data_IF_086027272735
#
_entry.id   IF_086027272735
#
_cell.length_a   1.000
_cell.length_b   1.000
_cell.length_c   1.000
_cell.angle_alpha   90.00
_cell.angle_beta   90.00
_cell.angle_gamma   90.00
#
_symmetry.space_group_name_H-M   'P 1'
#
loop_
_entity.id
_entity.type
_entity.pdbx_description
1 polymer ?
#
# COMPACT_ATOMS: atom_id res chain seq x y z
N UNK A 1 3.93 -7.23 -22.70
CA UNK A 1 3.60 -8.19 -22.35
C UNK A 1 4.24 -7.59 -20.86
N UNK A 2 3.69 -7.38 -19.22
CA UNK A 2 4.38 -7.48 -18.37
C UNK A 2 4.67 -8.90 -17.99
N UNK A 3 5.71 -9.19 -17.97
CA UNK A 3 5.94 -10.57 -17.47
C UNK A 3 6.74 -10.22 -16.06
N UNK A 4 6.02 -11.49 -15.44
CA UNK A 4 6.49 -10.87 -13.83
C UNK A 4 7.89 -11.17 -13.74
N UNK A 5 8.43 -10.17 -13.21
CA UNK A 5 10.13 -10.19 -12.73
C UNK A 5 10.25 -10.70 -11.25
N UNK A 6 11.19 -11.43 -11.14
CA UNK A 6 11.98 -11.82 -10.22
C UNK A 6 12.91 -10.91 -9.89
N UNK A 7 13.77 -10.27 -8.45
CA UNK A 7 14.33 -9.41 -7.53
C UNK A 7 14.83 -10.32 -6.57
N UNK A 8 15.77 -9.92 -6.13
CA UNK A 8 16.71 -10.06 -5.05
C UNK A 8 16.52 -9.93 -3.50
N UNK A 9 15.57 -8.52 -3.69
CA UNK A 9 15.16 -8.48 -2.57
C UNK A 9 13.38 -8.00 -2.82
N UNK A 10 12.10 -8.41 -2.36
CA UNK A 10 10.81 -8.37 -2.47
C UNK A 10 10.48 -7.64 -1.33
N UNK A 11 10.43 -6.22 -1.10
CA UNK A 11 9.27 -5.40 -0.12
C UNK A 11 7.88 -6.07 -0.02
N UNK A 12 7.61 -6.18 0.72
CA UNK A 12 6.26 -6.32 1.61
C UNK A 12 5.08 -6.30 2.54
N UNK A 13 4.26 -5.99 2.76
CA UNK A 13 3.44 -5.94 3.70
C UNK A 13 2.89 -7.01 4.39
N UNK A 14 2.85 -7.42 5.61
CA UNK A 14 1.83 -8.08 6.25
C UNK A 14 0.54 -7.44 7.60
N UNK A 15 -0.65 -7.78 7.14
CA UNK A 15 -1.69 -6.70 7.93
C UNK A 15 -2.33 -7.64 8.57
N UNK A 16 -2.28 -7.59 9.81
CA UNK A 16 -2.66 -8.57 11.21
C UNK A 16 -4.63 -7.82 11.23
N UNK A 17 -5.27 -8.19 10.74
CA UNK A 17 -6.54 -7.55 10.97
C UNK A 17 -7.12 -7.76 12.28
N UNK A 18 -6.82 -9.02 13.01
CA UNK A 18 -7.67 -9.30 14.52
C UNK A 18 -6.84 -8.35 15.27
N UNK A 19 -5.80 -7.91 14.80
CA UNK A 19 -4.91 -6.79 16.19
C UNK A 19 -5.39 -5.30 15.85
N UNK A 20 -6.20 -4.87 14.27
CA UNK A 20 -5.77 -3.80 13.48
C UNK A 20 -7.71 -3.30 14.26
N UNK A 21 -7.71 -2.49 15.18
CA UNK A 21 -8.51 -1.76 15.79
C UNK A 21 -9.59 -0.27 14.92
N UNK A 22 -9.22 -0.36 13.54
CA UNK A 22 -9.49 0.99 12.87
C UNK A 22 -9.50 2.04 13.93
N UNK A 23 -7.98 2.84 14.24
CA UNK A 23 -7.67 3.67 14.66
C UNK A 23 -7.14 5.19 13.17
N UNK A 24 -7.21 4.68 12.41
CA UNK A 24 -7.18 5.49 11.60
C UNK A 24 -5.66 6.73 11.27
N UNK A 25 -4.77 6.06 12.13
CA UNK A 25 -3.83 6.77 12.52
C UNK A 25 -2.56 6.30 11.18
N UNK A 26 -2.61 5.20 10.66
CA UNK A 26 -1.78 4.39 9.62
C UNK A 26 -2.50 5.37 8.37
N UNK A 27 -3.76 6.25 8.34
CA UNK A 27 -3.96 6.96 7.03
C UNK A 27 -3.20 8.88 7.72
N UNK A 28 -3.50 8.78 8.81
CA UNK A 28 -2.98 9.92 8.44
C UNK A 28 -1.24 10.43 8.79
N UNK A 29 -0.71 8.79 9.26
CA UNK A 29 1.09 9.04 8.87
C UNK A 29 0.90 8.87 7.62
N UNK A 30 0.88 8.34 6.78
CA UNK A 30 0.52 8.49 5.15
C UNK A 30 0.05 9.67 4.86
N UNK A 31 -0.39 10.61 4.86
CA UNK A 31 -0.61 11.55 4.10
C UNK A 31 0.23 12.66 5.10
N UNK A 32 0.32 12.54 6.26
CA UNK A 32 1.86 13.59 6.72
C UNK A 32 3.11 13.14 5.69
N UNK A 33 3.65 11.80 5.60
CA UNK A 33 4.83 11.87 5.21
C UNK A 33 5.25 11.81 3.97
N UNK A 34 3.87 11.73 2.85
CA UNK A 34 3.95 11.91 1.77
C UNK A 34 3.66 13.20 1.42
N UNK A 35 3.23 13.75 1.70
CA UNK A 35 2.67 15.31 1.58
C UNK A 35 1.54 14.94 0.99
N UNK A 36 0.57 14.27 1.25
CA UNK A 36 -0.50 14.37 0.81
C UNK A 36 -1.46 15.85 0.60
N UNK A 37 -1.36 16.41 -0.13
CA UNK A 37 -2.50 17.67 0.20
C UNK A 37 -4.37 17.25 1.03
N UNK A 38 -4.42 18.31 1.89
CA UNK A 38 -5.64 18.15 2.26
C UNK A 38 -6.95 18.41 1.08
N UNK A 39 -7.95 17.59 1.12
CA UNK A 39 -8.85 17.58 0.27
C UNK A 39 -9.49 19.56 0.65
N UNK A 40 -9.84 20.17 -0.12
CA UNK A 40 -10.87 21.46 -0.26
C UNK A 40 -12.08 21.33 0.05
N UNK A 41 -12.58 20.38 -0.41
CA UNK A 41 -13.57 19.48 0.17
C UNK A 41 -13.99 18.00 -0.08
N UNK A 42 -13.56 17.66 1.23
CA UNK A 42 -14.46 16.42 1.53
C UNK A 42 -15.29 15.44 1.38
N UNK A 43 -16.79 16.00 0.95
CA UNK A 43 -17.77 15.80 0.53
C UNK A 43 -17.74 14.54 -0.32
N UNK A 44 -16.77 14.81 -1.56
CA UNK A 44 -16.77 14.06 -2.59
C UNK A 44 -15.37 12.67 -2.12
N UNK A 45 -15.96 11.96 -1.60
CA UNK A 45 -15.12 10.95 -1.03
C UNK A 45 -14.29 10.31 -2.34
N UNK A 46 -14.70 10.28 -3.90
CA UNK A 46 -14.32 10.02 -5.01
C UNK A 46 -13.20 11.08 -5.54
N UNK A 47 -12.95 12.00 -5.22
CA UNK A 47 -12.45 12.93 -5.21
C UNK A 47 -10.55 13.07 -4.25
N UNK A 48 -11.29 12.58 -2.85
CA UNK A 48 -10.75 12.97 -1.92
C UNK A 48 -8.75 12.02 -2.18
N UNK A 49 -7.67 12.20 -1.84
CA UNK A 49 -6.58 11.95 -2.09
C UNK A 49 -6.57 10.90 -0.61
N UNK A 50 -6.55 9.39 -0.56
CA UNK A 50 -6.15 8.96 0.43
C UNK A 50 -5.15 8.02 0.24
N UNK A 51 -4.12 7.69 0.20
CA UNK A 51 -2.98 6.71 -0.60
C UNK A 51 -2.88 5.05 0.51
N UNK A 52 -3.75 5.55 1.91
CA UNK A 52 -4.34 4.03 2.59
C UNK A 52 -5.25 4.83 2.95
N UNK A 53 -6.60 3.70 2.98
CA UNK A 53 -8.05 3.84 3.48
C UNK A 53 -8.39 2.73 4.80
N UNK A 54 -8.74 2.83 5.55
CA UNK A 54 -9.00 1.74 6.20
C UNK A 54 -10.67 1.65 6.52
N UNK A 55 -11.18 0.19 6.05
CA UNK A 55 -12.54 0.17 5.33
C UNK A 55 -13.08 -0.37 6.79
N UNK A 56 -14.26 -0.20 7.07
CA UNK A 56 -15.12 -1.23 7.84
C UNK A 56 -15.43 -2.19 7.12
N UNK A 57 -15.71 -3.53 7.49
CA UNK A 57 -16.16 -4.67 7.22
C UNK A 57 -17.01 -5.16 8.39
N UNK A 58 -18.17 -5.70 7.62
CA UNK A 58 -19.17 -6.37 8.94
C UNK A 58 -19.63 -7.53 8.40
N UNK A 59 -20.13 -8.72 9.11
CA UNK A 59 -20.36 -9.81 8.87
C UNK A 59 -22.31 -9.93 8.35
N UNK A 60 -22.85 -8.57 8.71
CA UNK A 60 -23.92 -8.12 8.44
C UNK A 60 -25.02 -9.02 9.11
N UNK A 61 -24.09 -9.88 10.36
CA UNK A 61 -25.28 -10.71 10.94
C UNK A 61 -25.87 -9.46 11.98
N UNK A 62 -27.16 -10.31 12.40
CA UNK A 62 -28.22 -9.46 13.65
C UNK A 62 -27.28 -10.06 14.71
N UNK A 63 -27.29 -9.24 15.83
CA UNK A 63 -27.43 -9.25 17.32
C UNK A 63 -27.77 -10.46 17.63
N UNK A 64 -26.56 -11.69 18.15
CA UNK A 64 -25.43 -11.41 19.06
C UNK A 64 -24.40 -11.64 18.06
N UNK A 65 -24.98 -12.73 16.86
CA UNK A 65 -23.86 -12.62 15.78
C UNK A 65 -23.08 -11.62 15.01
N UNK A 66 -23.30 -10.54 15.63
CA UNK A 66 -22.81 -9.29 15.05
C UNK A 66 -21.37 -9.28 14.83
N UNK A 67 -20.43 -9.19 14.10
CA UNK A 67 -18.73 -9.16 14.25
C UNK A 67 -18.94 -7.81 12.91
N UNK A 68 -17.23 -7.16 13.68
CA UNK A 68 -16.80 -5.96 12.69
C UNK A 68 -15.36 -6.44 12.30
N UNK A 69 -14.67 -6.28 11.53
CA UNK A 69 -13.48 -5.79 10.69
C UNK A 69 -12.63 -4.77 9.78
N UNK A 70 -11.65 -4.55 10.60
CA UNK A 70 -11.27 -3.47 10.07
C UNK A 70 -9.75 -3.70 8.87
N UNK A 71 -10.23 -3.28 7.81
CA UNK A 71 -9.42 -3.71 6.95
C UNK A 71 -9.03 -2.22 6.16
N UNK A 72 -7.37 -2.06 6.42
CA UNK A 72 -6.33 -0.59 6.36
C UNK A 72 -5.97 -1.42 4.53
N UNK A 73 -6.17 -0.62 3.52
CA UNK A 73 -5.77 -1.23 2.44
C UNK A 73 -4.96 0.12 1.61
N UNK A 74 -3.97 -0.28 1.64
CA UNK A 74 -3.33 0.27 0.76
C UNK A 74 -2.83 0.17 -0.88
N UNK A 75 -1.58 1.02 -1.81
CA UNK A 75 -1.53 -0.18 -3.14
C UNK A 75 -0.90 -1.21 -2.90
N UNK A 76 -1.37 -2.54 -3.83
CA UNK A 76 -0.96 -3.81 -2.84
C UNK A 76 0.35 -4.18 -3.85
N UNK A 77 1.43 -3.15 -4.58
CA UNK A 77 2.65 -3.05 -5.00
C UNK A 77 2.60 -4.34 -5.93
N UNK A 78 1.53 -4.81 -6.70
CA UNK A 78 1.47 -6.28 -7.30
C UNK A 78 2.42 -6.97 -8.38
N UNK A 79 3.38 -8.09 -8.03
CA UNK A 79 3.59 -8.78 -9.27
C UNK A 79 3.44 -8.16 -10.35
N UNK A 80 2.58 -8.51 -11.02
CA UNK A 80 1.95 -8.32 -12.03
C UNK A 80 0.63 -7.38 -12.18
N UNK A 81 1.40 -5.99 -12.23
CA UNK A 81 0.70 -4.60 -11.86
C UNK A 81 0.12 -4.62 -13.35
N UNK A 82 -1.35 -4.42 -13.34
CA UNK A 82 -2.22 -4.15 -14.42
C UNK A 82 -2.11 -2.89 -14.54
N UNK A 83 -1.75 -1.75 -13.69
CA UNK A 83 -1.93 -0.13 -14.10
C UNK A 83 -0.23 0.11 -14.18
N UNK A 84 0.46 -0.16 -14.50
CA UNK A 84 1.89 -0.28 -15.42
C UNK A 84 1.34 -0.63 -16.97
N UNK A 85 1.26 -1.43 -17.55
CA UNK A 85 0.99 -2.09 -18.90
C UNK A 85 0.16 -0.75 -19.59
N UNK A 86 -0.85 -0.18 -19.11
CA UNK A 86 -1.67 0.72 -19.61
C UNK A 86 -1.51 2.67 -19.30
N UNK A 87 -0.17 2.32 -19.32
CA UNK A 87 0.21 3.50 -18.93
C UNK A 87 0.99 4.25 -20.50
N UNK A 88 0.78 4.93 -21.53
CA UNK A 88 0.96 5.12 -22.32
C UNK A 88 2.51 6.09 -22.15
N UNK A 89 3.20 6.87 -21.59
CA UNK A 89 3.50 7.82 -21.32
C UNK A 89 5.10 6.67 -20.15
N UNK A 90 4.88 5.80 -19.31
CA UNK A 90 6.09 5.37 -18.81
C UNK A 90 5.81 5.92 -17.33
N UNK A 91 4.88 6.56 -16.83
CA UNK A 91 4.81 7.39 -15.63
C UNK A 91 5.06 5.92 -14.48
N UNK A 92 4.48 4.94 -14.45
CA UNK A 92 4.65 3.58 -13.80
C UNK A 92 5.21 2.84 -14.09
N UNK A 93 5.76 1.96 -13.48
CA UNK A 93 6.68 1.22 -13.31
C UNK A 93 7.19 0.01 -12.64
N UNK A 94 7.90 -0.93 -12.93
CA UNK A 94 7.87 -2.14 -11.79
C UNK A 94 9.49 -2.75 -12.35
N UNK A 95 10.50 -1.69 -12.18
CA UNK A 95 11.97 -2.16 -12.58
C UNK A 95 12.72 -2.15 -11.93
N UNK A 96 12.66 -0.99 -10.67
CA UNK A 96 13.66 -1.37 -9.18
C UNK A 96 13.96 -2.42 -8.44
N UNK A 97 14.98 -2.60 -7.73
CA UNK A 97 15.37 -3.50 -6.87
C UNK A 97 14.18 -3.50 -5.71
N UNK A 98 13.88 -4.34 -5.15
CA UNK A 98 12.67 -4.53 -4.12
C UNK A 98 11.68 -4.30 -4.52
N UNK A 99 11.54 -4.54 -5.96
CA UNK A 99 9.72 -4.87 -6.77
C UNK A 99 8.75 -3.44 -6.17
N UNK A 100 9.19 -2.68 -5.86
CA UNK A 100 7.92 -1.58 -5.53
C UNK A 100 7.71 -0.94 -7.03
N UNK A 101 6.27 -1.10 -7.27
CA UNK A 101 5.51 -0.41 -8.31
C UNK A 101 5.91 1.43 -8.05
N UNK A 102 6.81 1.96 -9.28
CA UNK A 102 7.25 3.13 -9.42
C UNK A 102 5.82 4.09 -9.66
N UNK A 103 5.96 5.38 -9.01
CA UNK A 103 4.21 6.48 -9.81
C UNK A 103 5.56 7.57 -10.06
N UNK A 104 6.38 8.06 -10.90
CA UNK A 104 6.57 9.25 -11.07
C UNK A 104 6.01 10.27 -11.59
N UNK A 105 6.03 11.23 -10.51
CA UNK A 105 4.54 12.19 -10.99
C UNK A 105 4.97 13.61 -12.35
N UNK A 106 5.94 13.52 -12.18
CA UNK A 106 6.28 14.80 -13.62
C UNK A 106 5.87 13.90 -15.11
N UNK A 107 5.86 12.45 -15.13
CA UNK A 107 6.09 11.99 -16.22
C UNK A 107 4.41 11.95 -16.53
N UNK A 108 3.60 11.78 -15.42
CA UNK A 108 2.08 11.90 -15.39
C UNK A 108 1.45 12.71 -16.25
N UNK A 109 0.37 12.23 -17.39
CA UNK A 109 -0.20 13.33 -18.48
C UNK A 109 -1.64 12.73 -18.05
N UNK A 110 -2.03 12.39 -16.73
CA UNK A 110 -3.36 12.60 -15.77
C UNK A 110 -4.32 11.71 -16.86
N UNK A 111 -4.02 10.65 -17.75
CA UNK A 111 -4.73 9.78 -18.61
C UNK A 111 -5.74 9.17 -17.73
N UNK A 112 -5.58 8.84 -16.44
CA UNK A 112 -6.23 8.12 -15.46
C UNK A 112 -6.45 6.63 -15.86
N UNK A 113 -6.44 6.11 -17.27
CA UNK A 113 -6.09 4.69 -17.15
C UNK A 113 -5.61 3.52 -16.34
N UNK A 114 -4.73 4.23 -15.62
CA UNK A 114 -4.25 3.07 -14.40
C UNK A 114 -5.03 3.06 -13.50
N UNK A 115 -6.03 3.71 -13.39
CA UNK A 115 -6.77 4.10 -11.95
C UNK A 115 -7.71 2.93 -12.61
N UNK A 116 -8.33 3.18 -13.44
CA UNK A 116 -9.51 2.15 -14.18
C UNK A 116 -8.73 0.64 -14.48
N UNK A 117 -7.84 0.37 -14.26
CA UNK A 117 -6.93 -1.12 -14.44
C UNK A 117 -6.28 -1.19 -13.06
N UNK A 118 -6.71 -0.85 -12.43
CA UNK A 118 -6.24 -1.02 -10.28
C UNK A 118 -7.75 -1.76 -10.18
N UNK A 119 -7.80 -2.98 -10.05
CA UNK A 119 -8.82 -3.95 -9.15
C UNK A 119 -9.00 -3.10 -7.83
N UNK A 120 -8.20 -2.68 -7.30
CA UNK A 120 -8.41 -2.29 -5.66
C UNK A 120 -8.78 -0.99 -5.62
N UNK A 121 -8.61 -0.17 -6.93
CA UNK A 121 -9.11 1.54 -6.69
C UNK A 121 -8.30 2.24 -5.99
N UNK A 122 -6.91 1.83 -5.89
CA UNK A 122 -4.99 1.91 -4.87
C UNK A 122 -4.65 3.54 -5.46
N UNK A 123 -5.47 4.01 -6.35
CA UNK A 123 -4.69 4.90 -7.17
C UNK A 123 -5.44 6.27 -7.28
N UNK A 124 -5.11 7.25 -6.91
CA UNK A 124 -5.82 8.82 -6.67
C UNK A 124 -5.65 9.97 -7.86
N UNK A 125 -6.04 10.65 -7.82
CA UNK A 125 -6.16 11.97 -8.90
C UNK A 125 -6.34 13.19 -8.26
N UNK A 126 -5.21 13.65 -8.42
CA UNK A 126 -5.21 15.06 -8.02
C UNK A 126 -6.32 16.02 -8.92
N UNK A 127 -7.13 16.14 -8.72
CA UNK A 127 -8.34 16.97 -9.40
C UNK A 127 -8.01 18.77 -9.54
N UNK A 128 -7.71 19.09 -8.54
CA UNK A 128 -7.40 20.19 -8.24
C UNK A 128 -5.68 21.01 -7.78
N UNK A 129 -5.53 21.82 -7.85
CA UNK A 129 -3.97 22.17 -7.26
C UNK A 129 -3.78 22.40 -5.93
N UNK A 130 -3.19 21.46 -5.45
CA UNK A 130 -3.12 21.16 -3.81
C UNK A 130 -2.91 22.55 -2.93
N UNK A 131 -3.66 22.63 -2.25
CA UNK A 131 -3.84 24.17 -1.41
C UNK A 131 -3.51 23.32 -0.04
N UNK A 132 -2.13 23.98 1.04
CA UNK A 132 -2.41 23.93 1.92
C UNK A 132 -2.47 25.14 2.74
N UNK A 133 -2.96 24.96 3.83
CA UNK A 133 -3.42 25.54 5.00
C UNK A 133 -1.98 26.68 5.87
N UNK A 134 -2.42 27.57 6.08
CA UNK A 134 -1.03 28.56 6.27
C UNK A 134 -0.64 28.14 7.31
N UNK A 135 0.93 27.70 7.31
CA UNK A 135 1.71 27.20 8.10
C UNK A 135 1.98 25.85 8.13
N UNK A 136 0.90 25.02 7.14
CA UNK A 136 1.25 23.85 7.17
C UNK A 136 1.98 23.75 6.30
N UNK A 137 2.80 24.45 5.19
CA UNK A 137 3.73 24.81 4.00
C UNK A 137 5.22 23.93 5.00
N UNK A 138 5.37 24.25 6.28
CA UNK A 138 6.27 23.88 7.10
C UNK A 138 6.39 22.29 7.44
N UNK A 139 5.23 21.92 7.53
CA UNK A 139 5.17 20.30 7.62
C UNK A 139 5.93 19.43 6.21
N UNK A 140 6.15 20.36 5.36
CA UNK A 140 6.11 19.40 4.34
C UNK A 140 7.27 18.55 4.40
N UNK A 141 7.63 17.26 4.12
CA UNK A 141 8.98 16.94 3.71
C UNK A 141 9.32 17.13 2.90
N UNK A 142 11.13 17.62 2.80
CA UNK A 142 11.60 18.19 1.46
C UNK A 142 11.58 16.43 0.58
N UNK A 143 11.85 15.28 1.54
CA UNK A 143 12.04 14.38 0.55
C UNK A 143 11.17 13.51 -0.39
N UNK A 144 10.01 14.27 -0.51
CA UNK A 144 8.77 13.55 -1.07
C UNK A 144 7.86 15.37 -2.01
N UNK A 145 8.25 14.97 -3.27
CA UNK A 145 7.49 15.78 -3.78
C UNK A 145 6.29 16.55 -3.94
N UNK A 146 5.58 17.48 -3.83
CA UNK A 146 4.54 18.14 -3.78
C UNK A 146 3.91 17.78 -5.12
N UNK A 147 2.57 17.68 -5.41
CA UNK A 147 2.48 17.10 -6.94
C UNK A 147 1.48 17.99 -7.36
N UNK A 148 1.39 18.90 -8.73
CA UNK A 148 0.39 19.27 -9.44
C UNK A 148 -1.01 18.79 -9.70
N UNK A 149 -2.00 19.46 -9.73
CA UNK A 149 -3.10 19.26 -10.41
C UNK A 149 -2.78 18.03 -11.73
N UNK A 150 -3.35 16.95 -11.96
CA UNK A 150 -3.43 16.50 -13.24
C UNK A 150 -2.77 14.69 -13.24
N UNK A 151 -1.96 14.84 -11.99
CA UNK A 151 -1.45 13.99 -11.60
C UNK A 151 -2.13 12.83 -11.10
N UNK A 152 -1.71 11.28 -10.85
CA UNK A 152 -2.02 10.48 -10.52
C UNK A 152 -0.73 9.73 -9.28
N UNK A 153 -1.58 9.30 -8.25
CA UNK A 153 -0.57 9.65 -7.04
C UNK A 153 -0.89 7.90 -6.39
N UNK A 154 -0.18 7.34 -5.85
CA UNK A 154 -0.43 5.74 -5.06
C UNK A 154 0.56 5.88 -3.79
N UNK A 155 0.01 4.86 -3.18
CA UNK A 155 1.11 4.63 -1.95
C UNK A 155 2.34 4.25 -2.71
N UNK A 156 3.56 4.57 -2.52
CA UNK A 156 4.91 3.91 -3.41
C UNK A 156 5.28 3.43 -1.92
N UNK A 157 4.95 2.47 -1.44
CA UNK A 157 5.63 1.76 0.28
C UNK A 157 6.65 3.48 1.10
N UNK A 158 6.11 4.54 0.89
CA UNK A 158 7.53 5.30 1.86
C UNK A 158 8.95 5.09 0.82
N UNK A 159 8.90 4.97 -0.36
CA UNK A 159 9.87 4.84 -1.61
C UNK A 159 11.70 5.63 -1.07
N UNK A 160 11.01 7.54 -0.45
CA UNK A 160 12.21 8.18 0.19
C UNK A 160 12.84 7.96 1.42
N UNK A 161 12.18 6.77 1.94
CA UNK A 161 12.78 5.99 3.43
C UNK A 161 13.60 5.11 2.89
N UNK A 162 12.82 4.42 1.71
CA UNK A 162 13.73 3.23 1.18
C UNK A 162 15.13 4.13 0.79
N UNK A 163 15.27 4.98 0.05
CA UNK A 163 16.53 5.88 -0.77
C UNK A 163 17.48 5.63 0.66
N UNK A 164 16.57 6.94 1.44
CA UNK A 164 17.61 7.30 2.85
C UNK A 164 18.23 6.40 3.58
N UNK A 165 17.67 5.19 3.77
CA UNK A 165 17.90 3.79 4.07
C UNK A 165 19.59 3.19 3.36
N UNK A 166 19.11 3.04 2.20
CA UNK A 166 19.96 2.79 0.83
C UNK A 166 21.48 3.79 1.00
N UNK A 167 21.65 4.93 1.00
CA UNK A 167 22.20 6.31 1.41
C UNK A 167 22.92 5.43 2.48
N UNK A 168 22.22 5.64 3.57
CA UNK A 168 22.94 6.14 4.80
C UNK A 168 23.60 4.66 4.72
N UNK A 169 23.40 3.01 4.28
CA UNK A 169 24.11 1.93 3.88
C UNK A 169 25.29 2.34 3.67
N UNK A 170 25.42 3.17 2.21
CA UNK A 170 26.47 3.33 1.04
C UNK A 170 27.74 4.31 1.76
N UNK A 171 27.15 5.21 2.75
CA UNK A 171 28.40 5.84 3.66
C UNK A 171 28.77 5.16 4.51
N UNK A 172 28.09 4.31 5.17
CA UNK A 172 28.85 3.42 6.05
C UNK A 172 29.42 1.88 5.43
N UNK A 173 29.37 2.46 4.12
CA UNK A 173 30.19 0.66 3.20
C UNK A 173 29.79 -0.24 3.49
N UNK A 174 28.63 -0.45 3.59
CA UNK A 174 27.61 -1.84 3.78
C UNK A 174 26.85 -1.62 1.88
N UNK A 175 26.34 -3.05 2.03
CA UNK A 175 25.54 -2.84 0.71
C UNK A 175 24.15 -2.03 0.80
N UNK A 176 23.81 -1.13 0.08
CA UNK A 176 22.20 -0.92 0.05
C UNK A 176 21.19 -1.95 -0.09
N UNK A 177 21.62 -2.79 -0.68
CA UNK A 177 20.58 -3.87 -0.91
C UNK A 177 20.42 -5.10 -0.23
N UNK A 178 21.17 -4.47 0.74
CA UNK A 178 20.99 -5.36 2.03
C UNK A 178 20.73 -4.71 3.46
N UNK A 179 19.54 -4.18 3.17
CA UNK A 179 19.47 -3.67 4.54
C UNK A 179 18.75 -4.52 5.99
N UNK A 180 18.96 -3.98 7.31
CA UNK A 180 18.83 -5.08 8.23
C UNK A 180 17.63 -4.44 8.38
N UNK A 181 16.79 -5.30 9.40
CA UNK A 181 15.18 -5.22 9.90
C UNK A 181 15.12 -4.19 10.41
N UNK A 182 14.25 -3.05 10.06
CA UNK A 182 14.16 -1.96 10.99
C UNK A 182 14.76 -0.58 10.54
N UNK A 183 15.56 -1.13 8.89
CA UNK A 183 16.31 0.18 8.61
C UNK A 183 15.49 1.27 7.53
N UNK A 184 14.46 0.35 7.05
CA UNK A 184 13.64 0.60 6.38
C UNK A 184 11.87 0.21 6.72
N UNK A 185 11.37 1.13 7.54
CA UNK A 185 10.04 1.14 8.01
C UNK A 185 9.15 1.92 7.46
N UNK A 186 7.98 1.62 7.00
CA UNK A 186 7.00 2.65 5.95
C UNK A 186 6.15 3.32 7.41
N UNK A 187 6.08 4.84 6.72
CA UNK A 187 5.26 5.39 8.06
C UNK A 187 3.73 4.70 9.04
N UNK A 188 3.16 4.02 7.53
CA UNK A 188 2.15 3.64 8.32
C UNK A 188 2.50 2.27 9.15
N UNK A 189 3.22 1.50 9.13
CA UNK A 189 3.94 0.42 10.19
C UNK A 189 3.92 0.98 11.26
N UNK A 190 5.19 2.06 11.52
CA UNK A 190 5.90 2.68 12.14
C UNK A 190 4.28 3.08 13.42
N UNK A 191 3.34 4.42 12.53
CA UNK A 191 2.05 4.57 13.59
C UNK A 191 1.71 3.92 13.86
N UNK A 192 1.43 2.61 13.37
CA UNK A 192 0.33 1.58 14.28
C UNK A 192 0.51 1.17 15.95
N UNK A 193 -0.26 1.43 16.27
CA UNK A 193 0.07 1.20 18.07
C UNK A 193 0.02 0.16 18.14
N UNK A 194 -0.66 -1.02 17.53
CA UNK A 194 -0.55 -2.80 18.00
C UNK A 194 -0.11 -3.11 17.02
N UNK A 195 0.79 -2.49 16.05
CA UNK A 195 1.10 -3.65 15.43
C UNK A 195 0.80 -4.28 14.21
N UNK A 196 -0.12 -3.83 13.65
CA UNK A 196 -1.03 -4.39 12.90
C UNK A 196 -0.87 -4.69 11.54
N UNK A 197 0.53 -3.55 11.37
CA UNK A 197 1.19 -3.45 9.93
C UNK A 197 2.66 -3.95 9.95
N UNK A 198 3.30 -4.90 9.68
CA UNK A 198 4.45 -5.22 9.55
C UNK A 198 4.84 -5.00 7.85
N UNK A 199 6.11 -4.53 8.08
CA UNK A 199 6.83 -4.25 6.81
C UNK A 199 8.14 -5.31 6.82
N UNK A 200 9.05 -5.14 5.63
CA UNK A 200 10.48 -5.93 5.44
C UNK A 200 10.38 -6.53 4.38
N UNK A 201 11.35 -7.28 4.11
CA UNK A 201 11.53 -8.06 2.65
C UNK A 201 10.89 -9.86 3.18
N UNK A 202 9.55 -10.01 1.98
CA UNK A 202 8.73 -10.97 1.52
C UNK A 202 10.47 -12.36 1.28
N UNK A 203 11.35 -11.96 0.74
CA UNK A 203 12.46 -13.01 0.87
C UNK A 203 13.28 -13.68 1.65
N UNK A 204 13.76 -12.86 3.01
CA UNK A 204 14.66 -12.57 3.40
C UNK A 204 13.56 -13.58 4.90
N UNK A 205 14.02 -14.77 5.80
CA UNK A 205 13.72 -15.56 6.66
C UNK A 205 13.45 -15.07 7.67
N UNK A 206 14.70 -14.32 8.20
CA UNK A 206 14.93 -13.35 9.30
C UNK A 206 13.64 -12.11 9.45
N UNK A 207 13.07 -11.58 8.58
CA UNK A 207 12.05 -10.75 9.09
C UNK A 207 10.31 -11.40 8.74
N UNK A 208 10.31 -11.21 10.14
CA UNK A 208 8.45 -10.69 10.39
C UNK A 208 7.73 -11.18 9.56
N UNK A 209 7.80 -10.22 7.94
CA UNK A 209 7.05 -10.10 7.21
C UNK A 209 6.94 -11.57 6.71
N UNK A 210 7.93 -12.15 6.19
CA UNK A 210 8.05 -13.76 5.50
C UNK A 210 7.31 -14.75 6.24
N UNK A 211 7.50 -14.71 7.65
CA UNK A 211 6.79 -15.56 8.56
C UNK A 211 5.49 -15.44 7.96
N UNK A 212 5.07 -14.36 8.71
CA UNK A 212 3.27 -13.83 8.26
C UNK A 212 2.90 -13.97 7.50
N UNK A 213 3.30 -13.89 6.14
CA UNK A 213 2.88 -13.74 4.64
C UNK A 213 2.48 -15.30 4.22
N UNK A 214 3.26 -15.92 4.72
CA UNK A 214 3.75 -18.01 4.64
C UNK A 214 2.65 -18.66 5.68
N UNK A 215 1.65 -17.62 6.99
CA UNK A 215 0.85 -18.05 7.58
C UNK A 215 -0.74 -18.78 7.26
N UNK A 216 -0.62 -19.74 7.52
CA UNK A 216 -2.23 -20.53 7.39
C UNK A 216 -3.32 -19.74 7.54
N UNK A 217 -3.42 -18.70 8.24
CA UNK A 217 -4.68 -17.16 7.89
C UNK A 217 -3.74 -16.50 7.07
N UNK A 218 -3.24 -16.62 6.30
CA UNK A 218 -2.89 -15.54 5.54
C UNK A 218 -3.38 -15.30 4.01
N UNK A 219 -3.95 -14.41 3.29
CA UNK A 219 -4.62 -14.16 2.19
C UNK A 219 -4.51 -12.83 1.40
N UNK A 220 -4.52 -13.34 0.03
CA UNK A 220 -4.27 -11.97 -0.80
C UNK A 220 -5.78 -11.76 -0.95
N UNK A 221 -5.70 -10.03 -1.32
CA UNK A 221 -7.17 -9.51 -1.87
C UNK A 221 -6.95 -9.81 -3.54
N UNK A 222 -8.24 -10.06 -4.09
CA UNK A 222 -8.35 -10.49 -5.34
C UNK A 222 -6.94 -11.71 -5.62
N UNK A 223 -7.00 -12.54 -5.26
CA UNK A 223 -5.92 -13.01 -6.03
C UNK A 223 -6.25 -14.06 -7.00
N UNK A 224 -7.18 -14.25 -6.79
CA UNK A 224 -7.92 -15.00 -8.65
C UNK A 224 -7.73 -14.46 -10.05
N UNK A 225 -7.37 -12.90 -9.74
CA UNK A 225 -6.80 -12.44 -10.77
C UNK A 225 -5.39 -12.05 -11.13
N UNK A 226 -4.85 -13.06 -10.30
CA UNK A 226 -3.21 -13.44 -10.56
C UNK A 226 -2.10 -12.25 -10.76
N UNK A 227 -2.63 -10.58 -10.07
CA UNK A 227 -2.07 -9.88 -9.74
C UNK A 227 -0.59 -10.27 -8.58
N UNK A 228 -0.35 -11.38 -8.07
CA UNK A 228 0.60 -11.21 -7.44
C UNK A 228 0.77 -9.95 -6.40
N UNK A 229 0.25 -10.01 -5.39
CA UNK A 229 0.43 -8.52 -4.39
C UNK A 229 1.31 -9.17 -3.38
N UNK A 230 2.01 -7.77 -3.31
CA UNK A 230 3.26 -7.70 -2.04
C UNK A 230 2.57 -7.66 -0.61
N UNK A 231 1.33 -7.36 -0.51
CA UNK A 231 0.49 -6.81 0.67
C UNK A 231 -0.43 -8.41 0.70
N UNK A 232 0.07 -9.07 1.95
CA UNK A 232 -1.04 -10.34 2.43
C UNK A 232 -1.66 -9.66 3.76
N UNK A 233 -2.94 -9.96 4.02
CA UNK A 233 -3.66 -9.54 5.16
C UNK A 233 -3.90 -11.07 6.02
N UNK A 234 -3.75 -10.89 7.38
CA UNK A 234 -4.05 -12.29 8.49
C UNK A 234 -5.23 -11.71 9.11
N UNK A 235 -6.25 -13.23 9.22
CA UNK A 235 -7.36 -13.39 10.10
C UNK A 235 -7.34 -14.75 10.02
N UNK A 236 -7.88 -14.94 11.64
CA UNK A 236 -8.25 -16.07 11.96
C UNK A 236 -9.92 -15.85 12.01
N UNK A 237 -10.67 -15.63 11.55
CA UNK A 237 -11.67 -15.46 11.25
C UNK A 237 -12.12 -15.49 9.52
N UNK A 238 -12.90 -16.88 9.71
CA UNK A 238 -13.09 -17.47 8.47
C UNK A 238 -14.06 -16.38 7.17
N UNK A 239 -14.69 -15.63 8.08
CA UNK A 239 -15.90 -14.45 7.33
C UNK A 239 -14.96 -13.38 6.62
N UNK A 240 -13.89 -13.05 7.23
CA UNK A 240 -13.35 -12.34 6.66
C UNK A 240 -12.43 -12.63 5.65
N UNK A 241 -11.60 -13.51 5.63
CA UNK A 241 -10.83 -14.28 4.86
C UNK A 241 -11.63 -14.50 3.18
N UNK A 242 -13.12 -15.12 3.52
CA UNK A 242 -14.46 -15.32 2.56
C UNK A 242 -14.28 -13.51 1.63
N UNK A 243 -14.16 -12.45 2.30
CA UNK A 243 -14.60 -11.04 1.49
C UNK A 243 -13.24 -10.36 0.69
N UNK A 244 -11.72 -11.59 1.35
CA UNK A 244 -10.81 -11.21 0.43
C UNK A 244 -10.58 -11.44 -1.15
N UNK A 245 -11.68 -12.07 -1.81
CA UNK A 245 -11.83 -12.88 -3.15
C UNK A 245 -13.43 -12.71 -3.29
N UNK A 246 -13.53 -12.94 -4.76
CA UNK A 246 -14.55 -13.49 -5.14
C UNK A 246 -14.99 -14.92 -5.25
N UNK A 247 -15.39 -15.70 -4.11
CA UNK A 247 -16.16 -17.13 -3.71
C UNK A 247 -16.99 -17.66 -3.93
N UNK A 248 -17.17 -18.43 -4.56
CA UNK A 248 -18.92 -18.74 -5.33
C UNK A 248 -19.17 -19.61 -3.33
N UNK A 249 -20.44 -19.38 -3.33
CA UNK A 249 -21.50 -19.77 -1.58
C UNK A 249 -21.04 -21.24 -1.19
N UNK A 250 -20.98 -21.83 -1.80
CA UNK A 250 -20.57 -23.61 -1.97
C UNK A 250 -18.73 -23.57 -2.01
N UNK A 251 -17.91 -22.59 -1.78
CA UNK A 251 -16.02 -22.74 -2.20
C UNK A 251 -15.99 -22.38 -0.83
N UNK A 252 -15.10 -23.70 -0.31
CA UNK A 252 -14.20 -23.53 0.84
C UNK A 252 -12.91 -22.46 0.64
N UNK A 253 -12.86 -21.36 1.46
CA UNK A 253 -11.61 -21.35 1.46
C UNK A 253 -10.22 -21.73 1.58
N UNK A 254 -9.25 -21.48 0.90
CA UNK A 254 -7.98 -21.72 1.00
C UNK A 254 -7.81 -20.83 2.40
N UNK A 255 -7.39 -21.87 3.57
CA UNK A 255 -6.50 -21.39 4.85
C UNK A 255 -5.81 -21.23 4.74
#
# INVERSE_FOLDING_TARGET
>A
MSSKKEFKIKWGMAIDLDKCTGCGACMVACQAENNIAPAPDATNKLKTLNWLVVYELSNKKPFPDHDVAYLPRPCQQCGNPPCVSVCPVIATDKNEEGGIVSQVTPRCIGCRYCMAACPYHARYFNWYDPIWPEGMEKTLTPDVSVRPRGVVEKCTFCHHRMMAARDKARVEGRDPDALEDGEYITSCTEACPNGAIVFGDLLNPDHKVYELSRSKYAFRLLERLGADTQVYYLSRREWVRRLGDNYLEHEKVKG
#
